data_IF_077449833652
#
_entry.id   IF_077449833652
#
_cell.length_a   1.000
_cell.length_b   1.000
_cell.length_c   1.000
_cell.angle_alpha   90.00
_cell.angle_beta   90.00
_cell.angle_gamma   90.00
#
_symmetry.space_group_name_H-M   'P 1'
#
loop_
_entity.id
_entity.type
_entity.pdbx_description
1 polymer ?
#
# COMPACT_ATOMS: atom_id res chain seq x y z
N UNK A 1 -25.26 -36.26 0.61
CA UNK A 1 -24.71 -35.02 0.53
C UNK A 1 -23.11 -34.91 1.22
N UNK A 2 -22.12 -35.15 0.62
CA UNK A 2 -20.89 -35.08 1.31
C UNK A 2 -20.11 -34.93 0.35
N UNK A 3 -19.82 -34.24 -0.84
CA UNK A 3 -18.71 -34.12 -1.73
C UNK A 3 -17.71 -33.19 -2.28
N UNK A 4 -18.23 -31.85 -1.79
CA UNK A 4 -18.04 -30.59 -1.57
C UNK A 4 -16.83 -30.13 -1.03
N UNK A 5 -16.09 -31.06 0.31
CA UNK A 5 -15.15 -29.99 1.06
C UNK A 5 -13.64 -30.62 0.60
N UNK A 6 -13.57 -31.92 0.36
CA UNK A 6 -12.20 -32.36 -0.54
C UNK A 6 -11.17 -30.73 -1.63
N UNK A 7 -11.59 -30.33 -2.20
CA UNK A 7 -11.03 -29.43 -3.26
C UNK A 7 -10.55 -28.14 -3.01
N UNK A 8 -11.06 -27.58 -1.81
CA UNK A 8 -10.81 -26.29 -1.44
C UNK A 8 -9.20 -25.98 -0.98
N UNK A 9 -8.38 -26.97 -0.67
CA UNK A 9 -7.35 -27.51 0.15
C UNK A 9 -6.12 -27.46 -0.62
N UNK A 10 -6.34 -27.69 -1.98
CA UNK A 10 -4.92 -27.75 -2.98
C UNK A 10 -4.76 -26.73 -3.79
N UNK A 11 -5.90 -25.71 -4.08
CA UNK A 11 -5.70 -24.57 -4.41
C UNK A 11 -5.05 -23.73 -4.28
N UNK A 12 -5.02 -23.49 -2.91
CA UNK A 12 -4.44 -22.24 -2.41
C UNK A 12 -2.88 -22.62 -2.24
N UNK A 13 -2.24 -24.28 -2.05
CA UNK A 13 -0.76 -24.42 -2.34
C UNK A 13 -0.21 -23.91 -3.28
N UNK A 14 -0.69 -24.30 -4.23
CA UNK A 14 -0.17 -24.17 -5.82
C UNK A 14 -0.23 -22.36 -5.77
N UNK A 15 -1.33 -21.92 -5.90
CA UNK A 15 -1.31 -20.36 -6.24
C UNK A 15 -0.27 -19.40 -5.44
N UNK A 16 0.50 -20.01 -4.41
CA UNK A 16 1.30 -19.61 -3.55
C UNK A 16 2.93 -19.84 -4.39
N UNK A 17 3.26 -20.63 -4.47
CA UNK A 17 4.63 -21.26 -5.43
C UNK A 17 4.95 -20.32 -6.87
N UNK A 18 3.68 -19.82 -7.51
CA UNK A 18 3.95 -19.10 -8.54
C UNK A 18 4.58 -17.57 -8.71
N UNK A 19 4.56 -17.13 -7.27
CA UNK A 19 4.78 -15.84 -6.84
C UNK A 19 6.24 -15.31 -6.03
N UNK A 20 6.92 -16.16 -5.55
CA UNK A 20 8.15 -16.62 -5.64
C UNK A 20 9.39 -16.42 -5.61
N UNK A 21 9.54 -15.29 -5.80
CA UNK A 21 10.81 -14.59 -6.20
C UNK A 21 12.07 -14.12 -4.78
N UNK A 22 13.39 -15.01 -4.81
CA UNK A 22 13.73 -14.84 -3.98
C UNK A 22 14.49 -13.19 -3.44
N UNK A 23 14.32 -12.69 -4.85
CA UNK A 23 15.21 -11.32 -4.91
C UNK A 23 13.86 -10.29 -3.39
N UNK A 24 12.62 -10.54 -4.18
CA UNK A 24 11.97 -9.88 -3.06
C UNK A 24 11.47 -10.63 -1.80
N UNK A 25 11.61 -11.35 -1.47
CA UNK A 25 11.91 -12.08 -0.10
C UNK A 25 13.53 -11.43 0.78
N UNK A 26 14.62 -11.50 -0.06
CA UNK A 26 15.91 -10.68 0.49
C UNK A 26 15.33 -9.70 1.32
N UNK A 27 14.45 -8.96 0.00
CA UNK A 27 14.49 -7.42 0.28
C UNK A 27 13.51 -7.03 1.01
N UNK A 28 12.24 -7.56 1.37
CA UNK A 28 11.81 -7.64 2.39
C UNK A 28 12.04 -8.08 3.76
N UNK A 29 13.19 -9.10 4.27
CA UNK A 29 14.39 -9.54 4.97
C UNK A 29 14.99 -7.79 5.52
N UNK A 30 15.46 -7.28 4.79
CA UNK A 30 16.51 -6.06 4.82
C UNK A 30 15.07 -4.70 5.55
N UNK A 31 14.08 -4.81 4.67
CA UNK A 31 13.45 -3.75 5.08
C UNK A 31 12.70 -3.78 6.64
N UNK A 32 11.94 -4.97 6.95
CA UNK A 32 11.76 -4.97 8.03
C UNK A 32 12.78 -5.34 8.81
N UNK A 33 13.40 -6.16 8.89
CA UNK A 33 14.35 -6.48 10.03
C UNK A 33 15.63 -5.71 10.42
N UNK A 34 15.84 -4.91 9.32
CA UNK A 34 17.45 -3.83 9.09
C UNK A 34 16.90 -2.42 8.98
N UNK A 35 16.09 -2.26 8.61
CA UNK A 35 15.49 -0.54 8.16
C UNK A 35 14.82 -0.26 9.23
N UNK A 36 13.55 -1.23 9.53
CA UNK A 36 12.73 -0.59 10.89
C UNK A 36 12.80 -1.62 11.71
N UNK A 37 13.22 -2.73 12.07
CA UNK A 37 13.46 -3.51 12.80
C UNK A 37 12.31 -3.32 13.52
N UNK A 38 11.32 -4.44 13.22
CA UNK A 38 9.70 -4.23 13.63
C UNK A 38 10.27 -5.36 14.90
N UNK A 39 9.29 -4.88 16.36
CA UNK A 39 9.08 -5.48 17.11
C UNK A 39 7.72 -5.87 17.66
N UNK A 40 7.95 -7.08 18.18
CA UNK A 40 6.72 -7.85 18.88
C UNK A 40 5.60 -6.78 18.95
N UNK A 41 3.84 -6.88 18.58
CA UNK A 41 3.28 -5.26 18.82
C UNK A 41 2.85 -4.53 18.12
N UNK A 42 4.24 -3.69 17.56
CA UNK A 42 4.23 -2.74 16.78
C UNK A 42 3.04 -2.89 15.34
N UNK A 43 3.04 -1.84 15.38
CA UNK A 43 1.85 -1.49 13.78
C UNK A 43 2.42 -0.76 12.75
N UNK A 44 2.42 -2.09 11.35
CA UNK A 44 2.98 -1.23 10.52
C UNK A 44 2.16 -1.28 9.44
N UNK A 45 2.50 -0.10 8.56
CA UNK A 45 1.55 0.42 7.61
C UNK A 45 1.93 0.26 6.14
N UNK A 46 1.98 -0.47 5.15
CA UNK A 46 2.53 -0.78 4.18
C UNK A 46 1.39 -0.43 2.76
N UNK A 47 2.39 0.59 1.95
CA UNK A 47 1.00 1.61 1.22
C UNK A 47 2.15 1.32 -0.55
N UNK A 48 1.34 0.63 -1.30
CA UNK A 48 1.61 0.92 -2.76
C UNK A 48 0.71 0.75 -3.59
N UNK A 49 0.75 0.62 -5.01
CA UNK A 49 -0.09 0.17 -6.26
C UNK A 49 -0.20 -1.59 -6.57
N UNK A 50 -0.74 -1.91 -7.04
CA UNK A 50 -1.26 -3.22 -7.27
C UNK A 50 -0.11 -4.35 -7.50
N UNK A 51 0.70 -3.35 -8.76
CA UNK A 51 1.71 -3.82 -9.59
C UNK A 51 3.03 -4.38 -8.37
N UNK A 52 3.46 -3.87 -7.38
CA UNK A 52 4.21 -4.13 -5.69
C UNK A 52 3.59 -5.28 -5.25
N UNK A 53 3.03 -5.69 -5.48
CA UNK A 53 1.83 -6.86 -4.61
C UNK A 53 3.03 -8.18 -4.52
N UNK A 54 3.92 -8.57 -5.35
CA UNK A 54 4.58 -9.60 -4.85
C UNK A 54 5.56 -9.17 -3.84
N UNK A 55 6.14 -8.16 -3.61
CA UNK A 55 6.47 -7.42 -2.76
C UNK A 55 5.97 -6.88 -1.51
N UNK A 56 4.85 -6.64 -1.51
CA UNK A 56 4.25 -6.23 -0.77
C UNK A 56 3.79 -7.88 0.46
N UNK A 57 3.57 -8.71 -0.82
CA UNK A 57 3.09 -9.92 0.42
C UNK A 57 4.23 -10.47 1.31
N UNK A 58 5.34 -10.34 0.47
CA UNK A 58 6.85 -10.85 1.08
C UNK A 58 6.94 -9.86 2.35
N UNK A 59 6.77 -8.29 2.41
CA UNK A 59 6.82 -7.64 3.53
C UNK A 59 6.00 -8.08 4.80
N UNK A 60 4.77 -7.97 4.16
CA UNK A 60 3.76 -8.30 5.16
C UNK A 60 3.68 -9.95 5.68
N UNK A 61 4.40 -11.07 4.64
CA UNK A 61 4.93 -12.62 5.72
C UNK A 61 5.95 -12.21 6.64
N UNK A 62 6.78 -11.49 6.38
CA UNK A 62 8.42 -10.78 7.57
C UNK A 62 7.73 -9.96 8.32
N UNK A 63 6.89 -9.08 8.44
CA UNK A 63 6.40 -8.49 9.45
C UNK A 63 5.87 -9.27 10.27
N UNK A 64 4.70 -10.56 10.34
CA UNK A 64 4.31 -11.35 10.72
C UNK A 64 5.09 -12.24 11.54
N UNK A 65 6.27 -12.37 11.12
CA UNK A 65 7.21 -13.37 11.75
C UNK A 65 7.95 -12.81 12.98
N UNK A 66 8.08 -11.57 12.88
CA UNK A 66 8.64 -10.60 13.52
C UNK A 66 7.86 -10.40 14.82
N UNK A 67 6.58 -10.69 14.54
CA UNK A 67 5.06 -10.42 15.58
C UNK A 67 4.66 -9.19 15.24
N UNK A 68 5.05 -8.38 14.52
CA UNK A 68 3.97 -6.84 14.50
C UNK A 68 2.86 -6.96 13.46
N UNK A 69 2.18 -5.90 13.48
CA UNK A 69 0.85 -6.20 13.33
C UNK A 69 0.59 -5.01 11.67
N UNK A 70 0.78 -6.01 11.08
CA UNK A 70 0.79 -5.21 9.43
C UNK A 70 -1.02 -5.21 8.66
N UNK A 71 -0.80 -4.04 8.40
CA UNK A 71 -1.90 -2.89 7.25
C UNK A 71 -1.53 -3.06 6.08
N UNK A 72 -2.21 -3.32 4.83
CA UNK A 72 -1.98 -3.58 3.82
C UNK A 72 -2.93 -2.38 2.97
N UNK A 73 -2.17 -1.57 2.37
CA UNK A 73 -3.27 -0.39 1.18
C UNK A 73 -2.19 -0.87 -0.01
N UNK A 74 -3.47 -0.92 -1.15
CA UNK A 74 -3.17 -1.37 -2.41
C UNK A 74 -3.69 -0.68 -3.23
N UNK A 75 -3.29 0.20 -4.20
CA UNK A 75 -4.11 1.52 -4.53
C UNK A 75 -4.77 0.82 -6.28
N UNK A 76 -5.33 0.93 -6.81
CA UNK A 76 -5.38 0.91 -8.35
C UNK A 76 -4.66 1.69 -9.40
N UNK A 77 -4.06 1.05 -10.29
CA UNK A 77 -3.82 2.13 -11.62
C UNK A 77 -4.73 2.32 -12.23
N UNK A 78 -4.85 4.37 -12.36
CA UNK A 78 -5.63 4.20 -13.58
C UNK A 78 -6.79 4.78 -12.33
N UNK A 79 -6.89 4.59 -11.16
CA UNK A 79 -7.53 5.53 -9.95
C UNK A 79 -7.38 7.16 -10.11
N UNK A 80 -6.47 7.46 -9.99
CA UNK A 80 -5.87 8.87 -9.82
C UNK A 80 -6.31 9.63 -11.10
N UNK A 81 -6.18 8.96 -12.31
CA UNK A 81 -6.27 9.62 -14.00
C UNK A 81 -7.90 9.90 -13.59
N UNK A 82 -8.71 8.93 -13.42
CA UNK A 82 -9.79 8.97 -13.29
C UNK A 82 -10.39 10.02 -12.30
N UNK A 83 -10.04 10.48 -11.35
CA UNK A 83 -9.87 10.95 -10.33
C UNK A 83 -9.78 13.20 -10.68
N UNK A 84 -8.67 12.76 -11.22
CA UNK A 84 -8.42 14.11 -11.47
C UNK A 84 -9.01 14.64 -13.29
N UNK A 85 -9.66 13.45 -14.04
CA UNK A 85 -10.57 13.69 -14.53
C UNK A 85 -12.02 14.01 -14.48
N UNK A 86 -12.79 13.80 -13.25
CA UNK A 86 -13.71 13.47 -13.20
C UNK A 86 -14.13 14.48 -11.52
N UNK A 87 -12.79 14.50 -10.83
CA UNK A 87 -13.22 15.24 -9.42
C UNK A 87 -14.07 16.92 -9.44
N UNK A 88 -14.65 17.37 -9.18
CA UNK A 88 -15.08 18.32 -9.01
C UNK A 88 -14.80 19.28 -7.80
N UNK A 89 -14.86 20.68 -7.72
CA UNK A 89 -13.74 21.17 -6.68
C UNK A 89 -14.01 20.87 -4.95
N UNK A 90 -15.48 20.38 -4.86
CA UNK A 90 -14.97 20.10 -3.35
C UNK A 90 -14.86 18.65 -3.35
N UNK A 91 -15.04 18.03 -3.89
CA UNK A 91 -14.05 16.42 -4.12
C UNK A 91 -12.28 16.42 -3.75
N UNK A 92 -11.96 17.69 -4.92
CA UNK A 92 -10.58 18.22 -4.90
C UNK A 92 -9.93 18.52 -3.33
N UNK A 93 -10.87 19.24 -2.77
CA UNK A 93 -10.92 19.85 -1.16
C UNK A 93 -10.73 18.86 -0.40
N UNK A 94 -11.28 17.97 -0.96
CA UNK A 94 -11.68 16.49 0.52
C UNK A 94 -10.87 15.90 0.82
N UNK A 95 -10.06 15.87 2.10
CA UNK A 95 -9.37 14.93 2.42
C UNK A 95 -9.80 13.27 2.94
N UNK A 96 -9.54 12.95 2.35
CA UNK A 96 -10.11 11.05 3.13
C UNK A 96 -9.96 10.79 4.18
N UNK A 97 -10.75 10.41 5.26
CA UNK A 97 -10.50 9.62 6.81
C UNK A 97 -9.42 8.47 6.83
N UNK A 98 -9.59 7.95 5.62
CA UNK A 98 -8.19 6.93 5.36
C UNK A 98 -6.68 7.43 4.94
N UNK A 99 -6.91 8.58 4.55
CA UNK A 99 -5.61 9.26 4.22
C UNK A 99 -5.09 9.88 5.60
N UNK A 100 -6.31 10.69 6.06
CA UNK A 100 -5.76 11.03 7.56
C UNK A 100 -5.50 10.12 8.56
N UNK A 101 -5.94 8.99 8.71
CA UNK A 101 -5.31 7.87 9.80
C UNK A 101 -4.00 7.29 9.26
N UNK A 102 -3.91 7.15 7.74
CA UNK A 102 -2.54 6.95 7.42
C UNK A 102 -1.12 7.63 7.76
N UNK A 103 -1.74 8.91 8.23
CA UNK A 103 -0.99 10.21 8.39
C UNK A 103 -1.26 10.69 9.67
N UNK A 104 -1.84 10.53 10.55
CA UNK A 104 -1.72 11.13 11.89
C UNK A 104 -0.98 10.42 12.79
N UNK A 105 0.20 11.63 13.22
CA UNK A 105 1.50 10.81 14.06
C UNK A 105 0.69 9.85 15.23
N UNK A 106 1.37 8.98 15.71
CA UNK A 106 1.13 7.93 16.74
C UNK A 106 0.12 6.83 15.80
N UNK A 107 -0.49 6.46 15.02
CA UNK A 107 -1.67 5.80 14.60
C UNK A 107 -0.53 4.50 14.12
N UNK A 108 0.57 4.73 13.43
CA UNK A 108 1.30 3.18 13.16
C UNK A 108 3.00 3.81 13.74
N UNK A 109 3.32 2.94 13.98
CA UNK A 109 4.67 2.64 14.94
C UNK A 109 5.68 2.63 13.12
N UNK A 110 5.44 2.30 12.30
CA UNK A 110 6.20 2.28 10.73
C UNK A 110 5.56 2.40 9.75
N UNK A 111 5.88 3.00 8.70
CA UNK A 111 5.21 3.13 7.65
C UNK A 111 6.23 2.68 6.38
N UNK A 112 5.66 2.21 5.47
CA UNK A 112 6.50 1.57 4.43
C UNK A 112 5.60 1.77 3.21
N UNK A 113 6.25 2.98 2.22
CA UNK A 113 5.93 2.98 1.15
C UNK A 113 6.33 2.30 -0.45
N UNK A 114 6.17 1.82 -0.86
CA UNK A 114 6.72 1.82 -2.36
C UNK A 114 6.08 2.08 -3.57
N UNK A 115 7.05 2.44 -4.50
CA UNK A 115 6.89 2.93 -5.51
C UNK A 115 6.46 1.81 -6.68
N UNK A 116 5.67 1.48 -7.51
CA UNK A 116 5.42 0.98 -8.28
C UNK A 116 4.66 1.36 -9.45
N UNK A 117 5.06 2.76 -9.72
CA UNK A 117 3.98 3.21 -11.02
C UNK A 117 4.52 2.79 -12.27
N UNK A 118 2.80 2.28 -12.91
CA UNK A 118 3.31 1.20 -13.99
C UNK A 118 3.60 2.72 -15.25
N UNK A 119 3.11 3.91 -14.92
CA UNK A 119 2.76 4.98 -15.81
C UNK A 119 3.09 6.14 -15.29
N UNK A 120 4.59 6.75 -15.13
CA UNK A 120 4.99 8.12 -14.90
C UNK A 120 4.71 9.09 -15.31
N UNK A 121 3.88 8.79 -16.19
CA UNK A 121 3.44 9.97 -17.30
C UNK A 121 1.66 10.08 -17.58
N UNK A 122 0.68 9.04 -16.26
CA UNK A 122 -0.21 9.27 -16.22
C UNK A 122 -0.76 10.46 -16.11
N UNK A 123 -0.28 11.23 -15.06
CA UNK A 123 -1.10 12.55 -15.48
C UNK A 123 -0.44 13.95 -16.35
N UNK A 124 -0.22 13.61 -17.44
CA UNK A 124 0.26 14.38 -18.48
C UNK A 124 -0.82 14.73 -19.02
N UNK A 125 -1.57 14.48 -19.01
CA UNK A 125 -3.08 15.21 -19.71
C UNK A 125 -3.75 15.30 -18.52
N UNK A 126 -4.03 15.40 -17.15
CA UNK A 126 -4.45 16.33 -15.94
C UNK A 126 -4.20 17.46 -16.14
N UNK A 127 -5.25 18.53 -15.70
CA UNK A 127 -5.42 19.76 -15.47
C UNK A 127 -4.50 20.13 -14.35
N UNK A 128 -3.06 20.81 -14.80
CA UNK A 128 -2.13 20.91 -13.65
C UNK A 128 -2.85 21.89 -12.25
N UNK A 129 -3.78 22.76 -12.42
CA UNK A 129 -4.45 23.25 -11.63
C UNK A 129 -5.48 22.66 -10.65
N UNK A 130 -5.69 21.23 -10.97
CA UNK A 130 -6.76 20.23 -10.26
C UNK A 130 -5.75 20.01 -9.66
N UNK A 131 -4.54 19.74 -10.19
CA UNK A 131 -3.36 18.60 -9.08
C UNK A 131 -3.04 19.14 -8.13
N UNK A 132 -3.19 20.88 -8.22
CA UNK A 132 -2.19 21.79 -7.48
C UNK A 132 -3.31 21.80 -6.35
N UNK A 133 -4.64 22.12 -6.42
CA UNK A 133 -5.24 21.87 -5.82
C UNK A 133 -5.74 21.10 -5.03
N UNK A 134 -5.53 19.58 -4.68
CA UNK A 134 -5.88 18.75 -4.11
C UNK A 134 -4.10 18.28 -3.31
N UNK A 135 -2.92 18.79 -4.32
CA UNK A 135 -2.00 18.94 -3.75
C UNK A 135 -2.02 19.77 -2.17
N UNK A 136 -2.43 21.14 -2.46
CA UNK A 136 -2.36 21.98 -1.28
C UNK A 136 -4.02 21.84 -0.20
N UNK A 137 -4.61 20.83 -0.37
CA UNK A 137 -6.06 20.10 0.45
C UNK A 137 -4.99 19.15 1.42
N UNK A 138 -4.08 18.52 0.83
CA UNK A 138 -3.17 17.36 1.44
C UNK A 138 -1.96 17.94 1.89
N UNK A 139 -1.45 18.94 1.83
CA UNK A 139 -0.21 19.50 2.66
C UNK A 139 -0.28 19.64 3.79
N UNK A 140 -0.97 20.23 4.12
CA UNK A 140 -1.34 20.04 5.99
C UNK A 140 -1.29 18.54 6.78
N UNK A 141 -2.17 17.84 6.22
CA UNK A 141 -1.57 16.29 6.35
C UNK A 141 -0.20 15.69 6.04
N UNK A 142 0.54 15.82 5.48
CA UNK A 142 1.43 14.96 5.05
C UNK A 142 2.55 15.87 5.49
N UNK A 143 2.30 17.08 5.94
CA UNK A 143 4.05 17.28 7.10
C UNK A 143 4.05 16.78 8.49
N UNK A 144 2.49 16.44 8.90
CA UNK A 144 2.43 15.75 9.99
C UNK A 144 3.49 14.31 10.13
N UNK A 145 3.78 13.99 8.85
CA UNK A 145 4.55 12.46 8.74
C UNK A 145 6.03 12.84 8.89
N UNK A 146 6.61 14.10 9.43
CA UNK A 146 8.21 14.08 9.19
C UNK A 146 8.09 14.37 10.38
#
# INVERSE_FOLDING_TARGET
MAHALYKCRLALATTIRAMYDPRFNKMAQVIVNYSIEVQPGQTVYVWSQTPAAPLMLEIYREILKAGGNAFLRADLPGAQEIFYAHAQGAQLDFVSPVDRISVEEGQFDAYIRIGAETNTRRLSNADPAKIQRHQAAMSPILTKRL
#
